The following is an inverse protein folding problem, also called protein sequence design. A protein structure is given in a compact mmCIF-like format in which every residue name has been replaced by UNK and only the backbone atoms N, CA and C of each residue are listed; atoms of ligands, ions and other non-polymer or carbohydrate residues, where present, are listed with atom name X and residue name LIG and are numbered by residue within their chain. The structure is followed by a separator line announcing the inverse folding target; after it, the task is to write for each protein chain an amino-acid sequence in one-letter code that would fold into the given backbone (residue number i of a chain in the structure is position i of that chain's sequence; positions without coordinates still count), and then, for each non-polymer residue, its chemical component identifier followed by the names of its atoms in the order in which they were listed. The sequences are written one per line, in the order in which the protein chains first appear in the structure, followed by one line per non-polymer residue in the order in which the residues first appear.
data_IF_620656614443
#
_entry.id   IF_620656614443
#
_cell.length_a   1.000
_cell.length_b   1.000
_cell.length_c   1.000
_cell.angle_alpha   90.00
_cell.angle_beta   90.00
_cell.angle_gamma   90.00
#
_symmetry.space_group_name_H-M   'P 1'
#
loop_
_entity.id
_entity.type
_entity.pdbx_description
1 polymer ?
#
# COMPACT_ATOMS: atom_id res chain seq x y z
N UNK A 1 15.53 -1.22 26.75
CA UNK A 1 16.51 0.13 27.17
C UNK A 1 17.63 -0.53 28.07
N UNK A 2 17.77 -1.17 28.63
CA UNK A 2 19.15 -1.03 30.06
C UNK A 2 20.20 -1.09 28.47
N UNK A 3 20.46 -1.88 27.30
CA UNK A 3 21.09 -2.12 26.98
C UNK A 3 21.93 -0.89 26.20
N UNK A 4 20.67 -0.01 25.99
CA UNK A 4 20.80 1.33 25.13
C UNK A 4 21.67 2.25 26.21
N UNK A 5 21.30 2.49 27.68
CA UNK A 5 22.36 3.10 28.36
C UNK A 5 23.43 2.37 29.02
N UNK A 6 23.38 1.15 28.61
CA UNK A 6 24.76 0.46 28.83
C UNK A 6 26.00 1.24 27.72
N UNK A 7 25.00 1.01 26.58
CA UNK A 7 26.21 1.11 25.48
C UNK A 7 26.64 2.62 25.69
N UNK A 8 25.48 3.65 25.50
CA UNK A 8 25.77 4.93 25.58
C UNK A 8 27.21 5.58 26.77
N UNK A 9 26.38 5.04 28.27
CA UNK A 9 27.71 4.96 28.93
C UNK A 9 29.56 4.35 28.88
N UNK A 10 29.59 3.34 27.97
CA UNK A 10 30.32 2.97 27.24
C UNK A 10 31.07 3.87 26.68
N UNK A 11 30.54 4.44 25.20
CA UNK A 11 30.92 5.21 24.35
C UNK A 11 31.30 6.48 24.85
N UNK A 12 31.02 7.01 25.66
CA UNK A 12 30.83 8.40 26.17
C UNK A 12 32.30 7.93 27.40
N UNK A 13 32.03 6.92 27.89
CA UNK A 13 33.46 6.75 28.80
C UNK A 13 34.53 6.55 27.72
N UNK A 14 34.52 5.93 26.73
CA UNK A 14 35.69 5.79 25.48
C UNK A 14 36.10 6.90 25.41
N UNK A 15 35.07 8.04 24.79
CA UNK A 15 35.31 9.70 24.30
C UNK A 15 35.92 10.16 25.31
N UNK A 16 35.72 10.27 26.54
CA UNK A 16 36.56 10.80 27.89
C UNK A 16 38.07 10.28 27.97
N UNK A 17 38.48 8.59 28.19
CA UNK A 17 39.17 8.42 28.02
C UNK A 17 40.24 8.65 26.80
N UNK A 18 39.70 8.90 25.36
CA UNK A 18 40.62 9.33 24.28
C UNK A 18 41.41 10.90 25.02
N UNK A 19 39.76 11.98 25.35
CA UNK A 19 40.31 13.38 25.86
C UNK A 19 41.32 12.81 26.72
N UNK A 20 41.61 12.16 27.94
CA UNK A 20 41.91 11.87 29.24
C UNK A 20 43.69 11.72 28.89
N UNK A 21 43.90 10.46 28.14
CA UNK A 21 45.14 9.85 27.45
C UNK A 21 46.24 10.52 26.98
N UNK A 22 46.38 11.63 26.09
CA UNK A 22 47.32 12.50 26.25
C UNK A 22 47.53 13.14 27.52
N UNK A 23 46.82 14.23 27.65
CA UNK A 23 47.50 14.50 29.35
C UNK A 23 48.19 13.83 30.24
N UNK A 24 47.89 12.21 30.34
CA UNK A 24 48.32 11.64 30.83
C UNK A 24 50.06 11.26 30.55
N UNK A 25 50.14 11.29 29.24
CA UNK A 25 51.26 11.58 28.78
C UNK A 25 52.09 12.16 28.17
N UNK A 26 52.36 13.04 29.24
CA UNK A 26 53.26 14.59 29.05
C UNK A 26 54.46 13.84 28.61
N UNK A 27 54.90 14.14 27.75
CA UNK A 27 56.31 13.96 27.03
C UNK A 27 56.87 15.64 27.92
N UNK A 28 57.95 14.80 28.70
CA UNK A 28 59.17 15.68 29.64
C UNK A 28 59.35 16.15 28.31
N UNK A 29 59.18 17.99 28.38
CA UNK A 29 59.70 18.46 27.70
C UNK A 29 61.60 18.50 27.46
N UNK A 30 61.47 17.73 26.55
CA UNK A 30 63.10 17.22 26.01
C UNK A 30 63.86 18.20 25.30
N UNK A 31 63.17 19.22 25.16
CA UNK A 31 63.87 20.57 24.12
C UNK A 31 65.19 20.82 25.27
N UNK A 32 65.16 20.93 26.31
CA UNK A 32 66.59 21.13 26.88
C UNK A 32 67.32 20.21 27.05
N UNK A 33 67.77 18.98 26.73
CA UNK A 33 68.46 17.65 26.65
C UNK A 33 68.28 17.45 25.18
N UNK A 34 67.59 17.83 24.52
CA UNK A 34 68.52 17.92 22.82
C UNK A 34 69.38 18.66 22.32
N UNK A 35 68.48 20.16 23.07
CA UNK A 35 69.86 21.02 22.79
C UNK A 35 71.14 21.09 23.32
N UNK A 36 71.44 20.85 24.66
CA UNK A 36 72.45 20.20 25.65
C UNK A 36 73.29 19.57 24.60
N UNK A 37 72.87 18.60 23.85
CA UNK A 37 73.09 17.11 23.20
C UNK A 37 73.29 17.97 22.10
N UNK A 38 72.63 18.91 21.35
CA UNK A 38 73.46 19.32 19.68
C UNK A 38 74.32 19.85 20.26
N UNK A 39 74.34 21.20 21.40
CA UNK A 39 75.39 22.00 21.23
C UNK A 39 76.82 21.34 21.66
N UNK A 40 76.85 20.15 22.33
CA UNK A 40 78.03 19.05 22.58
C UNK A 40 78.28 18.33 21.07
N UNK A 41 77.32 17.94 20.22
CA UNK A 41 77.68 17.48 18.66
C UNK A 41 78.30 18.29 17.87
N UNK A 42 77.47 19.48 17.94
CA UNK A 42 78.31 20.94 16.92
C UNK A 42 79.65 21.26 17.56
N UNK A 43 79.99 21.09 19.36
CA UNK A 43 81.57 21.22 19.43
C UNK A 43 82.55 20.47 18.81
N UNK A 44 82.05 18.90 19.06
CA UNK A 44 82.57 18.25 18.34
C UNK A 44 82.88 18.01 16.75
N UNK A 45 82.11 17.94 16.08
CA UNK A 45 82.54 18.68 14.56
C UNK A 45 83.12 19.53 14.22
N UNK A 46 82.99 20.71 14.86
CA UNK A 46 84.40 21.95 14.95
C UNK A 46 85.14 21.69 15.69
N UNK A 47 85.72 20.56 16.78
CA UNK A 47 86.91 19.78 16.87
C UNK A 47 87.42 19.30 15.69
N UNK A 48 87.02 18.36 15.05
CA UNK A 48 87.13 17.61 14.25
C UNK A 48 87.76 18.54 12.87
N UNK A 49 87.04 19.34 12.85
CA UNK A 49 87.23 20.46 11.63
C UNK A 49 88.24 21.22 11.44
N UNK A 50 88.42 21.57 12.49
CA UNK A 50 89.78 22.42 13.26
C UNK A 50 91.06 21.20 13.45
N UNK A 51 91.12 19.85 13.55
CA UNK A 51 91.93 19.48 13.37
C UNK A 51 92.72 18.88 11.99
N UNK A 52 91.50 19.51 10.85
CA UNK A 52 92.12 19.05 9.27
C UNK A 52 92.65 19.80 9.10
N UNK A 53 92.12 21.49 9.37
CA UNK A 53 92.67 22.69 9.04
C UNK A 53 94.12 22.90 9.57
N UNK A 54 94.42 22.35 10.59
CA UNK A 54 95.60 22.24 11.35
C UNK A 54 96.88 21.19 10.74
N UNK A 55 95.81 20.63 10.19
CA UNK A 55 96.57 19.62 9.07
C UNK A 55 97.16 20.18 7.93
N UNK A 56 96.22 20.83 7.69
CA UNK A 56 96.17 21.84 5.98
C UNK A 56 97.57 22.81 6.54
N UNK A 57 97.85 23.34 7.63
CA UNK A 57 98.60 24.36 7.95
C UNK A 57 97.64 25.50 8.10
N UNK A 58 96.94 25.49 8.16
CA UNK A 58 95.88 26.80 8.03
C UNK A 58 95.59 27.40 9.34
N UNK A 59 96.10 26.99 10.54
CA UNK A 59 95.60 27.57 12.05
C UNK A 59 96.84 27.51 12.26
N UNK A 60 97.45 28.44 13.02
CA UNK A 60 98.80 28.90 13.59
C UNK A 60 98.72 28.24 15.07
N UNK A 61 97.46 28.42 16.32
CA UNK A 61 97.88 28.16 17.45
C UNK A 61 95.89 27.24 17.67
N UNK A 62 96.15 26.02 17.53
CA UNK A 62 95.26 24.94 17.22
C UNK A 62 94.67 25.13 19.06
N UNK A 63 95.69 25.18 20.28
CA UNK A 63 95.66 25.23 21.75
C UNK A 63 94.55 26.49 21.80
N UNK A 64 94.88 27.22 21.41
CA UNK A 64 93.91 28.57 21.32
C UNK A 64 92.45 28.69 21.17
N UNK A 65 92.46 28.29 19.81
CA UNK A 65 91.02 27.95 19.08
C UNK A 65 90.30 26.80 19.77
N UNK A 66 90.30 26.12 20.41
CA UNK A 66 90.42 24.64 20.84
C UNK A 66 89.54 24.97 22.35
N UNK A 67 90.31 26.17 23.19
CA UNK A 67 90.36 27.11 24.50
C UNK A 67 88.82 28.02 24.49
N UNK A 68 88.88 28.83 23.57
CA UNK A 68 87.79 29.44 23.08
C UNK A 68 86.40 28.78 22.58
N UNK A 69 86.72 27.49 21.86
CA UNK A 69 85.28 26.83 21.31
C UNK A 69 84.93 25.81 22.85
N UNK A 70 85.81 25.72 23.82
CA UNK A 70 85.41 25.14 25.08
C UNK A 70 84.53 26.41 26.22
N UNK A 71 85.43 27.50 25.80
CA UNK A 71 84.35 28.35 26.93
C UNK A 71 83.28 28.89 25.62
N UNK A 72 83.26 29.01 24.79
CA UNK A 72 81.59 29.17 24.12
C UNK A 72 80.69 28.09 24.56
N UNK A 73 81.35 26.64 24.55
CA UNK A 73 80.59 25.84 24.97
C UNK A 73 80.10 25.99 26.45
N UNK A 74 80.66 26.60 27.43
CA UNK A 74 80.47 26.70 28.45
C UNK A 74 79.34 27.91 28.99
N UNK A 75 79.48 28.89 27.59
CA UNK A 75 78.78 30.01 28.12
C UNK A 75 77.61 29.34 26.72
N UNK A 76 77.21 29.06 26.24
CA UNK A 76 76.23 28.18 25.67
C UNK A 76 75.58 27.38 26.85
N UNK A 77 76.21 26.55 28.20
CA UNK A 77 75.35 25.72 28.25
C UNK A 77 74.44 26.61 29.76
N UNK A 78 73.50 26.80 29.92
CA UNK A 78 73.03 27.84 31.25
C UNK A 78 73.10 27.68 32.51
N UNK A 79 73.87 28.20 32.59
CA UNK A 79 74.68 28.23 34.01
C UNK A 79 73.52 29.12 35.16
N UNK A 80 72.34 28.36 35.66
CA UNK A 80 71.99 27.96 36.96
C UNK A 80 70.44 28.75 36.92
N UNK A 81 69.15 28.09 37.24
CA UNK A 81 68.16 29.05 37.88
C UNK A 81 67.36 29.57 37.83
N UNK A 82 66.91 29.96 36.39
CA UNK A 82 65.61 30.28 35.78
C UNK A 82 64.65 29.07 35.81
N UNK A 83 64.75 28.50 36.97
CA UNK A 83 63.97 27.30 36.62
C UNK A 83 62.61 27.19 37.32
N UNK A 84 62.33 28.10 37.90
CA UNK A 84 60.93 28.64 38.16
C UNK A 84 60.11 29.72 37.80
N UNK A 85 59.00 29.86 36.63
CA UNK A 85 58.15 30.85 36.59
C UNK A 85 57.63 30.60 34.65
N UNK A 86 57.24 29.22 34.04
CA UNK A 86 55.99 28.85 33.75
C UNK A 86 55.50 28.37 34.30
N UNK A 87 54.55 29.02 34.72
CA UNK A 87 52.91 28.56 35.08
C UNK A 87 52.87 27.42 34.82
N UNK A 88 52.95 26.17 34.81
CA UNK A 88 52.64 24.72 33.85
C UNK A 88 51.10 25.15 34.18
N UNK A 89 50.28 24.97 33.82
CA UNK A 89 48.99 24.72 33.79
C UNK A 89 48.69 23.21 33.85
N UNK A 90 48.00 22.78 35.03
CA UNK A 90 48.38 21.14 34.58
C UNK A 90 47.00 20.94 33.64
N UNK A 91 47.81 19.98 32.75
CA UNK A 91 46.54 19.40 31.73
C UNK A 91 45.04 19.01 32.29
N UNK A 92 44.90 18.78 33.45
CA UNK A 92 43.89 18.54 34.19
C UNK A 92 43.16 19.88 33.87
N UNK A 93 43.05 20.76 34.15
CA UNK A 93 42.36 22.26 33.81
C UNK A 93 41.67 22.37 33.00
N UNK A 94 41.97 21.63 31.47
CA UNK A 94 41.47 21.35 30.37
C UNK A 94 40.53 20.03 29.92
N UNK A 95 41.28 19.16 30.40
CA UNK A 95 40.95 17.39 30.78
C UNK A 95 39.25 17.53 31.43
N UNK A 96 39.50 18.42 32.26
CA UNK A 96 37.83 18.17 33.40
C UNK A 96 36.62 18.80 32.82
N UNK A 97 36.97 20.27 32.43
CA UNK A 97 36.34 20.72 31.45
C UNK A 97 35.99 20.36 30.23
N UNK A 98 36.94 19.63 29.41
CA UNK A 98 36.58 19.13 27.90
C UNK A 98 35.26 17.78 28.07
N UNK A 99 35.96 16.74 29.52
CA UNK A 99 34.93 15.56 29.57
C UNK A 99 33.71 15.87 29.68
N UNK A 100 33.39 16.74 30.77
CA UNK A 100 31.90 17.56 31.48
C UNK A 100 31.51 17.56 30.15
N UNK A 101 32.23 18.61 29.13
CA UNK A 101 31.65 19.25 28.12
C UNK A 101 31.19 17.98 26.96
N UNK A 102 32.11 17.33 27.09
CA UNK A 102 31.30 16.02 25.93
C UNK A 102 30.31 14.94 26.76
N UNK A 103 30.09 14.47 28.15
CA UNK A 103 29.16 14.67 28.80
C UNK A 103 27.92 15.02 28.83
N UNK A 104 27.99 16.49 29.01
CA UNK A 104 26.46 17.85 29.06
C UNK A 104 26.14 17.36 27.21
N UNK A 105 27.08 17.78 26.44
CA UNK A 105 26.86 17.86 25.26
C UNK A 105 26.38 16.44 24.11
N UNK A 106 26.47 15.28 24.70
CA UNK A 106 26.05 14.03 24.57
C UNK A 106 24.39 13.77 24.67
N UNK A 107 24.30 14.37 26.16
CA UNK A 107 22.80 13.94 26.44
C UNK A 107 22.20 14.97 26.08
N UNK A 108 22.94 16.11 25.89
CA UNK A 108 21.89 17.60 25.07
C UNK A 108 21.79 17.31 24.27
N UNK A 109 22.55 17.04 23.46
CA UNK A 109 21.96 16.22 21.66
C UNK A 109 21.37 15.55 21.83
N UNK A 110 21.15 14.56 22.67
CA UNK A 110 20.13 13.33 22.99
C UNK A 110 18.92 13.72 23.29
N UNK A 111 18.59 14.29 23.97
CA UNK A 111 17.17 15.47 24.85
C UNK A 111 16.60 15.79 23.53
N UNK A 112 17.34 16.49 22.80
CA UNK A 112 16.77 17.50 21.58
C UNK A 112 16.18 16.85 20.62
N UNK A 113 17.45 15.91 19.84
CA UNK A 113 17.24 15.21 18.48
C UNK A 113 16.53 13.69 19.00
N UNK A 114 17.27 13.11 20.55
CA UNK A 114 16.51 11.75 20.02
C UNK A 114 15.31 11.58 20.25
N UNK A 115 14.63 10.34 20.45
CA UNK A 115 13.51 9.77 20.30
C UNK A 115 12.68 9.14 21.32
N UNK A 116 13.15 9.75 22.46
CA UNK A 116 13.04 8.47 23.90
C UNK A 116 11.56 8.80 24.06
N UNK A 117 10.30 10.01 23.93
CA UNK A 117 9.44 9.38 24.43
C UNK A 117 8.82 9.05 23.24
N UNK A 118 8.91 8.79 22.22
CA UNK A 118 8.18 7.58 21.41
C UNK A 118 8.56 6.15 21.88
N UNK A 119 9.97 6.22 21.83
CA UNK A 119 10.60 4.73 22.64
C UNK A 119 9.57 4.38 23.64
N UNK A 120 9.50 5.10 24.68
CA UNK A 120 7.83 5.11 25.89
C UNK A 120 6.54 5.04 25.33
N UNK A 121 6.42 5.62 24.88
CA UNK A 121 4.57 5.39 23.75
C UNK A 121 4.77 4.04 23.08
N UNK A 122 6.16 4.06 22.47
CA UNK A 122 5.94 2.83 21.57
C UNK A 122 5.87 1.18 22.81
N UNK A 123 6.30 1.64 23.68
CA UNK A 123 6.12 0.46 25.05
C UNK A 123 5.17 0.32 25.85
N UNK A 124 4.55 2.01 25.88
CA UNK A 124 3.04 1.61 26.92
C UNK A 124 2.03 0.94 25.70
N UNK A 125 1.99 1.57 24.19
CA UNK A 125 0.94 0.94 23.56
C UNK A 125 1.09 -0.68 23.49
N UNK A 126 2.64 -1.33 23.40
CA UNK A 126 2.61 -2.69 23.20
C UNK A 126 2.09 -3.02 24.68
N UNK A 127 2.10 -2.74 25.55
CA UNK A 127 1.56 -3.18 26.85
C UNK A 127 0.08 -3.62 26.85
N UNK A 128 -0.35 -2.16 26.22
CA UNK A 128 -2.23 -2.11 26.01
C UNK A 128 -2.67 -2.69 25.24
N UNK A 129 -2.37 -2.72 23.96
CA UNK A 129 -1.89 -3.60 22.95
C UNK A 129 -3.51 -4.89 23.35
N UNK A 130 -3.15 -6.12 24.34
CA UNK A 130 -4.54 -6.82 24.73
C UNK A 130 -5.81 -6.14 25.12
N UNK A 131 -5.46 -5.00 25.90
CA UNK A 131 -7.17 -4.06 25.95
C UNK A 131 -8.30 -3.55 24.74
N UNK A 132 -6.50 -2.81 23.99
CA UNK A 132 -7.19 -2.29 22.97
C UNK A 132 -8.08 -3.26 21.93
N UNK A 133 -7.27 -4.32 21.38
CA UNK A 133 -8.03 -5.47 21.15
C UNK A 133 -9.03 -6.12 21.89
N UNK A 134 -9.53 -6.02 22.96
CA UNK A 134 -10.35 -6.99 23.99
C UNK A 134 -11.72 -5.78 23.32
N UNK A 135 -11.07 -4.44 23.65
CA UNK A 135 -12.25 -3.01 23.09
C UNK A 135 -12.73 -3.17 21.81
N UNK A 136 -11.63 -3.55 20.99
CA UNK A 136 -12.57 -3.65 19.19
C UNK A 136 -12.88 -5.17 19.31
N UNK A 137 -13.05 -6.24 19.95
CA UNK A 137 -13.50 -7.17 19.93
C UNK A 137 -14.98 -7.45 20.64
N UNK A 138 -15.01 -6.33 21.67
CA UNK A 138 -16.27 -6.05 22.15
C UNK A 138 -17.62 -5.47 21.84
N UNK A 139 -18.61 -6.94 21.30
CA UNK A 139 -19.99 -6.89 20.88
C UNK A 139 -21.02 -5.29 20.96
N UNK A 140 -20.39 -4.75 22.66
CA UNK A 140 -21.64 -3.31 22.84
C UNK A 140 -20.71 -2.34 22.80
N UNK A 141 -19.44 -2.12 21.71
CA UNK A 141 -20.01 -0.82 20.60
C UNK A 141 -19.57 0.34 21.42
N UNK A 142 -18.09 0.35 22.20
CA UNK A 142 -16.72 1.23 22.86
C UNK A 142 -16.05 1.31 21.27
N UNK A 143 -16.37 2.02 19.99
CA UNK A 143 -15.84 2.16 19.22
C UNK A 143 -14.26 2.84 19.42
N UNK A 144 -13.30 2.38 19.14
CA UNK A 144 -11.79 2.77 19.37
C UNK A 144 -12.12 4.21 18.42
N UNK A 145 -11.01 5.06 19.46
CA UNK A 145 -11.13 6.50 18.67
C UNK A 145 -9.91 6.02 17.36
N UNK A 146 -9.68 7.04 16.74
CA UNK A 146 -8.60 7.33 15.93
C UNK A 146 -7.39 7.09 16.35
N UNK A 147 -6.57 7.79 17.68
CA UNK A 147 -5.62 7.77 18.23
C UNK A 147 -5.30 6.14 19.32
N UNK A 148 -6.28 5.64 19.89
CA UNK A 148 -6.36 4.17 20.12
C UNK A 148 -6.69 3.41 18.60
N UNK A 149 -6.94 3.27 17.81
CA UNK A 149 -6.37 2.34 15.89
C UNK A 149 -5.25 2.85 15.54
N UNK A 150 -4.53 3.79 15.96
CA UNK A 150 -3.22 4.08 15.24
C UNK A 150 -1.95 3.28 16.68
N UNK A 151 -2.76 3.42 17.56
CA UNK A 151 -1.71 2.76 19.12
C UNK A 151 -2.38 1.02 18.26
N UNK A 152 -3.61 0.55 18.67
CA UNK A 152 -3.62 -0.89 18.09
C UNK A 152 -2.70 -1.24 16.96
N UNK A 153 -2.44 -0.65 15.58
CA UNK A 153 -1.75 -0.79 14.49
C UNK A 153 -0.60 -0.89 15.00
N UNK A 154 0.03 0.41 15.31
CA UNK A 154 1.53 0.39 16.21
C UNK A 154 1.71 -1.19 16.67
N UNK A 155 0.73 -1.28 18.06
CA UNK A 155 1.33 -2.70 19.07
C UNK A 155 0.82 -4.37 17.80
N UNK A 156 0.24 -3.94 17.38
CA UNK A 156 -0.10 -4.99 16.47
C UNK A 156 0.76 -5.53 15.62
N UNK A 157 1.59 -4.44 14.58
CA UNK A 157 2.40 -4.75 14.05
C UNK A 157 4.38 -5.16 14.49
N UNK A 158 4.38 -4.61 15.75
CA UNK A 158 5.37 -4.59 16.94
C UNK A 158 5.40 -5.92 17.47
N UNK A 159 4.23 -6.73 17.76
CA UNK A 159 4.01 -7.84 18.18
C UNK A 159 4.28 -8.93 16.96
N UNK A 160 3.82 -8.59 15.93
CA UNK A 160 3.99 -9.71 14.60
C UNK A 160 5.33 -9.48 14.22
N UNK A 161 6.25 -8.85 13.92
CA UNK A 161 7.49 -8.64 13.80
C UNK A 161 8.36 -9.67 14.73
N UNK A 162 8.04 -9.27 16.21
CA UNK A 162 8.48 -10.84 17.20
C UNK A 162 7.77 -12.19 17.09
N UNK A 163 6.43 -12.16 16.72
CA UNK A 163 5.60 -13.00 16.99
C UNK A 163 5.38 -13.46 15.67
N UNK A 164 5.81 -13.62 14.45
CA UNK A 164 5.50 -13.67 12.95
C UNK A 164 4.96 -15.05 12.65
N UNK A 165 4.70 -15.73 13.64
CA UNK A 165 3.72 -17.05 13.39
C UNK A 165 2.26 -17.01 13.47
N UNK A 166 1.87 -15.64 14.03
CA UNK A 166 0.42 -15.57 14.47
C UNK A 166 -0.70 -14.96 13.25
N UNK A 167 -1.22 -15.80 12.73
CA UNK A 167 -2.13 -15.74 11.34
C UNK A 167 -3.20 -15.19 11.88
N UNK A 168 -3.78 -15.30 12.90
CA UNK A 168 -4.91 -13.95 13.35
C UNK A 168 -4.71 -12.55 13.05
N UNK A 169 -2.83 -12.20 14.14
CA UNK A 169 -2.70 -11.05 14.22
C UNK A 169 -2.58 -10.14 12.83
N UNK A 170 -2.05 -11.13 12.06
CA UNK A 170 -1.77 -10.72 10.26
C UNK A 170 -3.24 -10.50 9.85
N UNK A 171 -4.27 -11.53 10.29
CA UNK A 171 -5.36 -11.16 9.64
C UNK A 171 -6.45 -9.75 10.01
N UNK A 172 -5.89 -9.74 11.53
CA UNK A 172 -6.56 -8.61 11.89
C UNK A 172 -5.74 -7.47 11.51
N UNK A 173 -4.32 -7.32 11.20
CA UNK A 173 -4.11 -6.01 10.66
C UNK A 173 -4.02 -5.97 9.51
N UNK A 174 -4.32 -7.10 8.34
CA UNK A 174 -4.89 -6.84 7.20
C UNK A 174 -6.16 -6.21 6.99
N UNK A 175 -7.06 -6.36 8.16
CA UNK A 175 -8.11 -5.68 8.00
C UNK A 175 -8.39 -4.44 7.91
N UNK A 176 -7.50 -4.53 9.38
CA UNK A 176 -7.41 -2.59 9.67
C UNK A 176 -6.99 -1.87 8.25
N UNK A 177 -5.88 -2.84 7.81
CA UNK A 177 -5.34 -2.20 6.47
C UNK A 177 -6.12 -1.68 5.15
N UNK A 178 -7.17 -2.00 4.80
CA UNK A 178 -7.94 -2.49 4.17
C UNK A 178 -8.93 -1.11 4.50
N UNK A 179 -9.87 -1.53 6.00
CA UNK A 179 -10.42 -0.82 6.05
C UNK A 179 -9.63 1.13 5.99
N UNK A 180 -8.53 1.17 5.84
CA UNK A 180 -8.05 2.37 6.19
C UNK A 180 -7.53 3.04 4.44
N UNK A 181 -7.24 1.52 3.74
CA UNK A 181 -7.25 2.11 2.20
C UNK A 181 -5.91 1.67 1.97
N UNK A 182 -4.91 1.54 3.16
CA UNK A 182 -3.26 1.08 3.02
C UNK A 182 -3.16 0.19 2.39
N UNK A 183 -3.24 0.12 1.08
CA UNK A 183 -2.84 -1.65 -0.17
C UNK A 183 -1.33 -2.05 0.27
N UNK A 184 -0.65 -1.44 0.74
CA UNK A 184 0.54 -2.19 0.74
C UNK A 184 0.44 -3.04 1.91
N UNK A 185 0.17 -2.43 3.00
CA UNK A 185 0.36 -3.11 4.04
C UNK A 185 -0.86 -4.04 4.21
N UNK A 186 -2.03 -4.00 3.47
CA UNK A 186 -3.24 -5.19 3.52
C UNK A 186 -2.84 -6.33 2.66
N UNK A 187 -2.06 -5.97 1.79
CA UNK A 187 -1.01 -7.04 0.53
C UNK A 187 -0.87 -7.44 1.12
N UNK A 188 0.23 -7.14 2.18
CA UNK A 188 1.66 -7.80 3.28
C UNK A 188 0.84 -8.55 4.26
N UNK A 189 -0.11 -8.24 4.83
CA UNK A 189 -0.20 -8.49 6.20
C UNK A 189 -1.27 -9.92 6.00
N UNK A 190 -2.40 -9.37 4.67
CA UNK A 190 -3.29 -10.85 4.15
C UNK A 190 -2.56 -11.59 3.90
N UNK A 191 -1.18 -11.40 3.43
CA UNK A 191 -0.51 -12.54 2.25
C UNK A 191 0.23 -13.72 3.15
N UNK A 192 0.66 -12.80 4.13
CA UNK A 192 1.20 -13.25 5.42
C UNK A 192 0.10 -14.39 6.57
N UNK A 193 -1.28 -13.87 6.87
CA UNK A 193 -2.32 -14.53 7.34
C UNK A 193 -2.09 -15.63 6.20
N UNK A 194 -2.75 -15.58 5.24
CA UNK A 194 -2.73 -16.97 4.44
C UNK A 194 -1.75 -17.94 4.01
N UNK A 195 -0.77 -17.46 3.97
CA UNK A 195 0.46 -18.33 3.79
C UNK A 195 0.52 -18.99 5.02
N UNK A 196 0.35 -18.47 6.23
CA UNK A 196 -0.05 -19.41 7.98
C UNK A 196 -1.19 -20.71 7.90
N UNK A 197 -2.22 -20.03 7.17
CA UNK A 197 -3.29 -20.84 7.36
C UNK A 197 -3.48 -20.54 5.72
N UNK A 198 -3.62 -21.84 4.81
CA UNK A 198 -3.99 -21.75 3.76
C UNK A 198 -5.48 -22.44 3.40
N UNK A 199 -5.90 -22.86 4.68
CA UNK A 199 -7.38 -23.46 4.57
C UNK A 199 -8.57 -22.44 5.00
N UNK A 200 -8.10 -21.59 6.12
CA UNK A 200 -8.99 -20.68 6.61
C UNK A 200 -9.53 -19.70 5.31
N UNK A 201 -10.59 -19.88 5.26
CA UNK A 201 -11.46 -19.42 3.98
C UNK A 201 -11.38 -17.70 4.33
N UNK A 202 -11.69 -16.76 5.47
CA UNK A 202 -11.69 -15.77 5.97
C UNK A 202 -9.80 -14.93 5.84
N UNK A 203 -8.92 -15.41 5.59
CA UNK A 203 -7.79 -15.40 5.11
C UNK A 203 -7.51 -15.25 3.59
N UNK A 204 -8.22 -16.56 3.04
CA UNK A 204 -8.56 -16.29 1.49
C UNK A 204 -9.40 -15.49 0.78
N UNK A 205 -10.63 -14.86 1.60
CA UNK A 205 -11.21 -13.71 1.25
C UNK A 205 -10.25 -12.50 1.49
N UNK A 206 -10.11 -12.48 2.72
CA UNK A 206 -9.15 -10.80 3.05
C UNK A 206 -8.25 -11.01 2.12
N UNK A 207 -7.06 -11.65 1.45
CA UNK A 207 -5.98 -12.06 0.48
C UNK A 207 -6.52 -11.52 -0.88
N UNK A 208 -7.53 -12.02 -1.28
CA UNK A 208 -8.55 -11.17 -2.02
C UNK A 208 -8.85 -10.02 -2.84
N UNK A 209 -9.72 -9.54 -1.38
CA UNK A 209 -10.00 -8.16 -1.23
C UNK A 209 -8.24 -7.56 -1.62
N UNK A 210 -7.40 -7.72 -0.70
CA UNK A 210 -6.37 -7.02 -0.48
C UNK A 210 -5.48 -6.64 -2.22
N UNK A 211 -5.66 -8.00 -2.47
CA UNK A 211 -5.30 -8.05 -3.88
C UNK A 211 -5.82 -7.16 -5.32
N UNK A 212 -7.23 -7.30 -4.68
CA UNK A 212 -8.39 -6.41 -5.86
C UNK A 212 -7.95 -4.95 -6.06
N UNK A 213 -7.45 -4.93 -4.47
CA UNK A 213 -7.11 -2.93 -4.53
C UNK A 213 -5.96 -2.60 -4.94
N UNK A 214 -5.13 -3.58 -5.62
CA UNK A 214 -3.69 -2.96 -6.42
C UNK A 214 -4.08 -2.97 -7.78
N UNK A 215 -3.22 -1.86 -8.24
CA UNK A 215 -3.39 -1.06 -9.64
C UNK A 215 -2.25 -2.26 -10.42
N UNK A 216 -2.18 -3.56 -10.22
CA UNK A 216 -1.22 -5.07 -11.10
C UNK A 216 -2.32 -5.90 -11.50
N UNK A 217 -2.71 -6.19 -12.42
CA UNK A 217 -3.39 -6.75 -13.23
C UNK A 217 -3.41 -8.55 -12.66
N UNK A 218 -2.25 -8.63 -13.00
CA UNK A 218 -1.82 -9.66 -12.59
C UNK A 218 -1.93 -10.11 -10.94
N UNK A 219 -2.15 -9.38 -9.76
CA UNK A 219 -2.41 -9.62 -8.73
C UNK A 219 -4.49 -9.66 -8.90
N UNK A 220 -5.02 -8.82 -9.59
CA UNK A 220 -6.42 -8.94 -9.71
C UNK A 220 -6.67 -10.30 -10.18
N UNK A 221 -6.09 -10.43 -11.38
CA UNK A 221 -6.24 -12.07 -11.51
C UNK A 221 -5.92 -13.31 -10.67
N UNK A 222 -4.88 -13.23 -9.62
CA UNK A 222 -4.64 -13.76 -8.48
C UNK A 222 -6.07 -13.81 -7.26
N UNK A 223 -6.25 -12.29 -7.59
CA UNK A 223 -7.76 -12.20 -6.66
C UNK A 223 -8.86 -13.03 -7.40
N UNK A 224 -9.13 -12.92 -8.44
CA UNK A 224 -10.14 -13.60 -9.26
C UNK A 224 -10.46 -15.14 -8.92
N UNK A 225 -8.97 -15.61 -8.94
CA UNK A 225 -8.84 -17.29 -8.78
C UNK A 225 -9.10 -17.23 -7.70
N UNK A 226 -8.89 -16.96 -6.59
CA UNK A 226 -8.89 -16.90 -4.97
C UNK A 226 -10.14 -17.10 -5.14
N UNK A 227 -11.37 -16.16 -5.43
CA UNK A 227 -12.76 -15.93 -5.10
C UNK A 227 -13.02 -16.82 -5.82
N UNK A 228 -13.42 -17.21 -7.06
CA UNK A 228 -13.79 -18.56 -7.57
C UNK A 228 -13.56 -19.78 -6.83
N UNK A 229 -12.53 -19.81 -6.41
CA UNK A 229 -12.15 -21.33 -5.66
C UNK A 229 -13.24 -21.23 -4.48
N UNK A 230 -13.44 -20.15 -3.76
CA UNK A 230 -13.87 -19.79 -2.54
C UNK A 230 -15.54 -20.11 -3.47
N UNK A 231 -15.79 -19.87 -4.10
CA UNK A 231 -17.28 -20.19 -4.90
C UNK A 231 -17.56 -21.47 -5.02
N UNK A 232 -16.61 -22.15 -5.55
CA UNK A 232 -16.36 -23.79 -5.64
C UNK A 232 -16.89 -24.28 -4.94
N UNK A 233 -16.00 -23.91 -3.23
CA UNK A 233 -16.36 -24.44 -2.22
C UNK A 233 -17.56 -24.83 -1.03
N UNK A 234 -18.47 -24.12 -2.08
CA UNK A 234 -19.57 -23.68 -1.42
C UNK A 234 -19.61 -22.46 -0.42
N UNK A 235 -18.52 -22.15 -0.21
CA UNK A 235 -18.61 -20.66 0.77
C UNK A 235 -19.67 -19.70 0.35
N UNK A 236 -21.04 -19.74 1.03
CA UNK A 236 -22.06 -19.00 1.11
C UNK A 236 -21.53 -17.39 1.67
N UNK A 237 -20.47 -16.37 1.51
CA UNK A 237 -20.73 -15.41 1.53
C UNK A 237 -20.66 -14.07 0.79
N UNK A 238 -21.50 -13.19 0.70
CA UNK A 238 -22.48 -12.14 0.06
C UNK A 238 -20.86 -11.05 -0.60
N UNK A 239 -19.91 -10.93 0.48
CA UNK A 239 -18.79 -10.16 0.23
C UNK A 239 -17.89 -11.19 -1.25
N UNK A 240 -18.15 -12.23 -1.14
CA UNK A 240 -17.36 -12.77 -2.27
C UNK A 240 -18.08 -12.43 -3.65
N UNK A 241 -19.25 -12.85 -3.81
CA UNK A 241 -20.19 -12.21 -4.57
C UNK A 241 -19.75 -10.87 -5.21
N UNK A 242 -20.00 -9.94 -4.07
CA UNK A 242 -19.93 -8.76 -4.65
C UNK A 242 -18.42 -8.29 -4.93
N UNK A 243 -17.67 -8.77 -4.56
CA UNK A 243 -16.22 -8.17 -4.89
C UNK A 243 -15.96 -9.31 -7.03
N UNK A 244 -16.84 -10.31 -7.22
CA UNK A 244 -16.70 -10.91 -8.37
C UNK A 244 -17.84 -10.13 -9.31
N UNK A 245 -18.75 -9.67 -8.89
CA UNK A 245 -19.79 -8.54 -9.38
C UNK A 245 -19.28 -7.43 -9.49
N UNK A 246 -18.36 -6.58 -9.12
CA UNK A 246 -17.82 -5.31 -9.30
C UNK A 246 -16.90 -5.58 -10.51
N UNK A 247 -15.72 -6.17 -10.34
CA UNK A 247 -14.59 -6.73 -11.06
C UNK A 247 -15.25 -7.16 -12.28
N UNK A 248 -15.96 -7.87 -12.69
CA UNK A 248 -16.77 -8.35 -13.99
C UNK A 248 -17.09 -6.83 -14.40
N UNK A 249 -18.56 -6.16 -14.26
CA UNK A 249 -18.80 -4.63 -14.07
C UNK A 249 -17.81 -4.30 -14.85
N UNK A 250 -16.58 -3.92 -14.30
CA UNK A 250 -15.44 -3.21 -14.47
C UNK A 250 -14.34 -3.53 -15.60
N UNK A 251 -14.43 -4.74 -16.13
CA UNK A 251 -14.36 -5.43 -17.05
C UNK A 251 -15.48 -5.64 -18.64
N UNK A 252 -16.27 -4.92 -18.12
CA UNK A 252 -17.64 -5.55 -19.06
C UNK A 252 -17.91 -6.52 -19.45
N UNK A 253 -17.03 -7.43 -18.77
CA UNK A 253 -18.21 -9.28 -18.66
C UNK A 253 -19.66 -8.57 -17.74
N UNK A 254 -20.64 -8.28 -18.41
CA UNK A 254 -21.76 -7.88 -17.79
C UNK A 254 -21.83 -9.17 -17.45
N UNK A 255 -22.30 -10.37 -18.50
CA UNK A 255 -23.28 -11.35 -18.17
C UNK A 255 -22.15 -12.25 -16.79
N UNK A 256 -21.32 -11.64 -16.49
CA UNK A 256 -20.83 -12.57 -15.20
C UNK A 256 -21.32 -11.90 -13.60
N UNK A 257 -21.64 -10.67 -14.13
CA UNK A 257 -22.02 -9.25 -13.05
C UNK A 257 -23.28 -9.66 -13.08
N UNK A 258 -24.06 -9.77 -14.09
CA UNK A 258 -25.14 -9.90 -13.82
C UNK A 258 -25.66 -11.10 -13.10
N UNK A 259 -25.15 -12.36 -13.49
CA UNK A 259 -25.20 -13.79 -12.64
C UNK A 259 -24.72 -13.50 -11.15
N UNK A 260 -23.54 -12.72 -11.12
CA UNK A 260 -22.93 -12.80 -9.57
C UNK A 260 -24.06 -11.64 -8.80
N UNK A 261 -24.45 -10.73 -9.12
CA UNK A 261 -25.86 -10.18 -8.33
C UNK A 261 -26.70 -10.56 -8.50
N UNK A 262 -27.39 -11.81 -9.27
CA UNK A 262 -28.79 -12.61 -9.17
C UNK A 262 -28.31 -13.63 -7.99
N UNK A 263 -27.20 -14.11 -7.98
CA UNK A 263 -27.18 -14.81 -6.73
C UNK A 263 -27.10 -14.34 -5.58
N UNK A 264 -26.76 -13.26 -5.25
CA UNK A 264 -26.56 -12.05 -4.23
C UNK A 264 -27.91 -11.30 -3.72
N UNK A 265 -29.00 -11.29 -5.03
CA UNK A 265 -30.48 -11.23 -5.15
C UNK A 265 -31.21 -11.92 -4.50
N UNK A 266 -30.89 -13.35 -4.90
CA UNK A 266 -30.91 -15.08 -4.08
C UNK A 266 -30.89 -15.18 -2.20
N UNK A 267 -29.34 -14.57 -2.01
CA UNK A 267 -29.24 -15.07 -1.28
C UNK A 267 -29.89 -13.79 -0.08
N UNK A 268 -30.05 -12.61 -0.24
CA UNK A 268 -30.70 -11.67 0.23
C UNK A 268 -32.60 -11.53 0.89
N UNK A 269 -32.84 -11.90 -0.68
CA UNK A 269 -34.19 -12.20 -0.54
C UNK A 269 -35.04 -10.32 -0.72
N UNK A 270 -36.25 -10.47 -1.56
CA UNK A 270 -36.48 -9.49 -1.30
C UNK A 270 -36.73 -8.19 -0.45
N UNK A 271 -37.00 -8.45 0.63
CA UNK A 271 -36.94 -7.62 1.66
C UNK A 271 -36.61 -6.86 2.21
N UNK A 272 -34.75 -7.74 1.72
CA UNK A 272 -33.30 -6.74 2.19
C UNK A 272 -33.82 -5.61 1.51
N UNK A 273 -33.14 -4.23 2.20
CA UNK A 273 -32.89 -2.60 1.79
C UNK A 273 -31.99 -3.04 -0.10
N UNK A 274 -30.91 -3.95 0.20
CA UNK A 274 -29.82 -3.89 -0.74
C UNK A 274 -30.42 -4.30 -1.81
N UNK A 275 -31.91 -5.29 -1.82
CA UNK A 275 -32.29 -5.73 -3.02
C UNK A 275 -32.33 -4.97 -4.48
N UNK A 276 -33.23 -4.41 -3.95
CA UNK A 276 -33.53 -3.01 -4.80
C UNK A 276 -31.94 -2.58 -5.39
N UNK A 277 -30.99 -2.15 -4.75
CA UNK A 277 -29.90 -1.29 -5.44
C UNK A 277 -28.87 -2.98 -6.55
N UNK A 278 -29.39 -3.63 -5.87
CA UNK A 278 -29.26 -4.86 -6.90
C UNK A 278 -29.89 -4.92 -8.08
N UNK A 279 -30.78 -4.80 -8.25
CA UNK A 279 -31.82 -4.78 -8.95
C UNK A 279 -31.92 -3.76 -10.21
N UNK A 280 -30.30 -2.56 -9.61
CA UNK A 280 -30.57 -1.45 -10.22
C UNK A 280 -29.09 -1.76 -11.22
N UNK A 281 -28.71 -2.97 -10.78
CA UNK A 281 -26.80 -3.12 -11.13
C UNK A 281 -27.21 -3.67 -11.89
N UNK A 282 -28.16 -4.75 -12.17
CA UNK A 282 -28.44 -5.88 -13.05
C UNK A 282 -28.82 -5.15 -14.24
N UNK A 283 -29.80 -4.39 -14.50
CA UNK A 283 -31.04 -3.76 -15.34
C UNK A 283 -29.59 -2.92 -15.81
N UNK A 284 -28.37 -2.06 -15.42
CA UNK A 284 -27.35 -1.24 -15.90
C UNK A 284 -26.19 -2.06 -16.66
N UNK A 285 -26.28 -3.35 -15.91
CA UNK A 285 -25.40 -4.14 -16.98
C UNK A 285 -26.07 -4.41 -18.15
N UNK A 286 -27.38 -5.01 -17.89
CA UNK A 286 -28.32 -5.20 -19.07
C UNK A 286 -28.47 -4.18 -20.22
N UNK A 287 -28.53 -3.01 -19.70
CA UNK A 287 -28.33 -1.87 -21.06
C UNK A 287 -26.90 -1.90 -21.33
N UNK A 288 -25.86 -1.54 -20.92
CA UNK A 288 -24.48 -1.83 -21.34
C UNK A 288 -24.19 -2.82 -22.59
N UNK A 289 -24.89 -4.03 -21.77
CA UNK A 289 -24.55 -5.34 -22.54
C UNK A 289 -25.78 -5.55 -24.08
N UNK A 290 -26.84 -4.47 -24.28
CA UNK A 290 -27.30 -4.24 -25.25
C UNK A 290 -26.77 -3.75 -25.90
N UNK A 291 -26.39 -2.77 -24.93
CA UNK A 291 -25.10 -1.51 -26.49
C UNK A 291 -24.21 -1.90 -26.85
N UNK A 292 -23.47 -2.70 -26.10
CA UNK A 292 -22.26 -3.05 -26.75
C UNK A 292 -22.76 -4.22 -27.76
N UNK A 293 -23.30 -4.90 -27.84
CA UNK A 293 -24.09 -5.86 -28.97
C UNK A 293 -24.86 -5.22 -30.36
N UNK A 294 -25.28 -3.81 -29.34
CA UNK A 294 -25.83 -3.36 -30.82
C UNK A 294 -24.87 -2.56 -31.71
N UNK A 295 -23.50 -2.47 -30.89
CA UNK A 295 -22.48 -1.60 -31.30
C UNK A 295 -21.59 -2.89 -32.12
N UNK A 296 -21.86 -3.73 -31.96
CA UNK A 296 -21.30 -4.99 -33.01
C UNK A 296 -21.74 -5.43 -33.93
N UNK A 297 -23.31 -4.56 -34.50
CA UNK A 297 -23.59 -4.74 -35.51
C UNK A 297 -24.34 -5.75 -36.24
N UNK A 298 -25.12 -6.44 -35.13
CA UNK A 298 -25.44 -7.70 -35.82
C UNK A 298 -26.73 -7.92 -34.66
N UNK A 299 -27.24 -7.23 -34.06
CA UNK A 299 -28.44 -6.96 -32.94
C UNK A 299 -29.11 -6.18 -32.67
N UNK A 300 -30.26 -6.22 -31.86
CA UNK A 300 -30.86 -5.08 -31.76
C UNK A 300 -31.22 -5.21 -30.20
N UNK A 301 -31.24 -4.18 -29.81
CA UNK A 301 -31.60 -4.03 -28.00
C UNK A 301 -33.05 -3.46 -27.88
N UNK A 302 -33.98 -3.82 -27.50
CA UNK A 302 -34.93 -3.46 -27.32
C UNK A 302 -35.19 -2.55 -25.88
N UNK A 303 -35.31 -1.57 -24.72
CA UNK A 303 -35.87 -1.17 -23.97
C UNK A 303 -37.56 -1.13 -23.81
N UNK A 304 -37.76 -1.94 -22.73
CA UNK A 304 -39.11 -2.10 -22.48
C UNK A 304 -39.88 -2.28 -21.27
N UNK A 305 -40.73 -1.16 -21.33
CA UNK A 305 -41.55 -0.62 -20.04
C UNK A 305 -42.63 -0.53 -20.20
N UNK A 306 -43.70 -0.49 -18.91
CA UNK A 306 -45.27 -0.86 -19.30
C UNK A 306 -45.65 -0.01 -18.19
N UNK A 307 -46.77 1.05 -19.16
CA UNK A 307 -47.67 1.58 -18.47
C UNK A 307 -48.45 1.23 -16.67
N UNK A 308 -48.54 2.29 -15.89
CA UNK A 308 -49.59 1.48 -14.94
C UNK A 308 -50.99 1.41 -15.10
N UNK A 309 -51.48 1.59 -16.19
CA UNK A 309 -52.64 0.81 -16.33
C UNK A 309 -52.99 -0.22 -17.02
N UNK A 310 -51.88 -1.22 -17.40
CA UNK A 310 -51.71 -2.42 -17.73
C UNK A 310 -51.35 -3.21 -16.95
N UNK A 311 -52.95 -4.08 -16.61
CA UNK A 311 -52.46 -5.48 -15.50
C UNK A 311 -52.49 -6.61 -16.46
N UNK A 312 -50.73 -6.97 -15.97
CA UNK A 312 -50.01 -8.66 -16.45
C UNK A 312 -50.11 -9.24 -15.17
N UNK A 313 -49.89 -10.39 -15.06
CA UNK A 313 -50.06 -11.20 -14.70
C UNK A 313 -48.92 -12.08 -14.50
N UNK A 314 -48.22 -12.51 -13.34
CA UNK A 314 -46.62 -13.07 -13.07
C UNK A 314 -46.61 -14.32 -14.28
N UNK A 315 -47.10 -15.35 -14.37
CA UNK A 315 -47.24 -16.41 -15.56
C UNK A 315 -47.28 -15.57 -17.00
N UNK A 316 -47.65 -14.46 -17.51
CA UNK A 316 -47.84 -13.83 -18.95
C UNK A 316 -46.07 -13.91 -19.18
N UNK A 317 -46.10 -14.29 -20.88
CA UNK A 317 -44.72 -13.96 -21.98
C UNK A 317 -45.10 -12.53 -22.02
N UNK A 318 -43.75 -12.17 -22.28
CA UNK A 318 -43.48 -11.01 -23.29
C UNK A 318 -42.79 -11.09 -24.69
N UNK A 319 -43.65 -11.10 -25.45
CA UNK A 319 -43.43 -11.46 -27.04
C UNK A 319 -42.90 -10.00 -27.79
N UNK A 320 -41.83 -10.25 -27.62
CA UNK A 320 -40.86 -9.34 -28.94
C UNK A 320 -40.56 -9.47 -30.22
N UNK A 321 -40.88 -8.88 -31.26
CA UNK A 321 -40.99 -9.36 -32.22
C UNK A 321 -40.93 -7.99 -33.35
N UNK A 322 -39.91 -7.70 -34.12
CA UNK A 322 -39.26 -6.88 -34.85
C UNK A 322 -39.97 -7.15 -36.00
N UNK A 323 -40.25 -5.82 -37.05
CA UNK A 323 -40.69 -6.39 -38.41
C UNK A 323 -40.37 -4.98 -38.88
N UNK A 324 -40.39 -4.74 -40.57
CA UNK A 324 -40.22 -3.59 -41.58
C UNK A 324 -40.80 -2.28 -40.92
N UNK A 325 -39.87 -1.23 -41.55
CA UNK A 325 -40.54 -0.14 -41.41
C UNK A 325 -41.36 0.54 -42.19
N UNK A 326 -41.65 -0.53 -42.96
CA UNK A 326 -42.49 -0.77 -43.76
C UNK A 326 -44.07 -0.94 -43.33
N UNK A 327 -44.40 -1.91 -41.99
CA UNK A 327 -45.64 -1.94 -41.11
C UNK A 327 -46.17 -3.58 -41.60
N UNK A 328 -45.27 -3.76 -42.40
CA UNK A 328 -45.23 -5.54 -42.89
C UNK A 328 -46.03 -6.21 -41.27
N UNK A 329 -47.21 -7.65 -40.54
CA UNK A 329 -47.99 -7.72 -40.32
C UNK A 329 -46.78 -8.89 -40.14
N UNK A 330 -46.21 -9.58 -41.03
CA UNK A 330 -44.97 -10.37 -40.77
C UNK A 330 -43.68 -10.22 -39.83
N UNK A 331 -43.61 -11.26 -38.63
CA UNK A 331 -42.25 -10.19 -38.19
C UNK A 331 -41.20 -11.05 -38.49
N UNK A 332 -40.12 -10.33 -38.73
CA UNK A 332 -38.41 -10.87 -39.44
C UNK A 332 -37.71 -11.66 -38.74
N UNK A 333 -37.81 -10.79 -37.32
CA UNK A 333 -37.45 -11.63 -35.91
C UNK A 333 -37.99 -11.94 -34.67
N UNK A 334 -38.29 -12.99 -33.96
CA UNK A 334 -39.36 -12.81 -33.22
C UNK A 334 -38.65 -13.59 -31.65
N UNK A 335 -39.01 -13.40 -30.42
CA UNK A 335 -38.50 -13.98 -29.58
C UNK A 335 -39.63 -14.19 -28.36
N UNK A 336 -39.95 -14.81 -27.15
CA UNK A 336 -40.30 -15.42 -26.32
C UNK A 336 -39.44 -15.27 -24.58
N UNK A 337 -40.13 -14.23 -23.99
CA UNK A 337 -39.45 -13.79 -22.30
C UNK A 337 -40.53 -14.14 -21.79
N UNK A 338 -40.32 -14.70 -20.46
CA UNK A 338 -40.72 -14.83 -19.18
C UNK A 338 -41.25 -12.57 -18.85
N UNK A 339 -42.34 -12.75 -18.38
CA UNK A 339 -42.83 -11.29 -18.21
C UNK A 339 -41.80 -10.70 -17.19
N UNK A 340 -41.51 -10.73 -16.45
CA UNK A 340 -40.36 -10.64 -15.37
C UNK A 340 -40.14 -8.50 -14.97
N UNK A 341 -39.40 -8.22 -14.51
CA UNK A 341 -40.09 -6.70 -13.58
C UNK A 341 -39.41 -6.43 -14.85
N UNK A 342 -40.16 -4.74 -15.12
CA UNK A 342 -39.78 -4.07 -15.95
C UNK A 342 -39.16 -2.22 -14.85
N UNK A 343 -38.81 -1.11 -15.56
CA UNK A 343 -38.07 -1.01 -16.84
C UNK A 343 -36.89 -2.76 -17.70
N UNK A 344 -36.84 -3.02 -18.50
CA UNK A 344 -35.87 -4.37 -18.84
C UNK A 344 -35.72 -3.97 -19.84
N UNK A 345 -34.67 -4.57 -20.84
CA UNK A 345 -33.74 -4.86 -21.91
C UNK A 345 -33.66 -5.68 -22.43
N UNK A 346 -34.09 -6.89 -23.43
CA UNK A 346 -33.81 -7.32 -24.54
C UNK A 346 -33.23 -7.45 -25.55
N UNK A 347 -32.37 -8.28 -26.22
CA UNK A 347 -31.49 -8.37 -27.22
C UNK A 347 -31.87 -9.17 -28.14
N UNK A 348 -32.32 -8.64 -29.22
CA UNK A 348 -32.58 -9.75 -30.61
C UNK A 348 -31.76 -9.93 -31.27
N UNK A 349 -31.30 -10.69 -32.24
CA UNK A 349 -30.20 -10.98 -32.94
C UNK A 349 -30.32 -12.02 -34.03
N UNK A 350 -30.11 -12.34 -35.17
CA UNK A 350 -30.13 -13.23 -36.31
C UNK A 350 -30.76 -14.35 -36.10
N UNK A 351 -30.01 -15.55 -35.02
CA UNK A 351 -30.85 -16.41 -34.11
C UNK A 351 -32.02 -16.35 -33.70
N UNK A 352 -32.58 -15.07 -33.26
CA UNK A 352 -34.42 -14.85 -33.56
C UNK A 352 -35.02 -14.83 -35.23
N UNK A 353 -33.81 -14.85 -35.98
CA UNK A 353 -34.78 -15.12 -37.37
C UNK A 353 -36.30 -16.03 -37.73
N UNK A 354 -36.87 -15.65 -37.93
CA UNK A 354 -38.31 -16.44 -38.15
C UNK A 354 -38.47 -16.96 -39.45
N UNK A 355 -37.75 -16.67 -40.77
CA UNK A 355 -37.41 -16.70 -41.69
C UNK A 355 -35.92 -17.49 -42.82
N UNK A 356 -35.78 -18.53 -43.14
CA UNK A 356 -34.80 -18.96 -43.47
C UNK A 356 -34.23 -18.10 -44.85
N UNK A 357 -33.00 -17.63 -44.54
CA UNK A 357 -32.96 -16.45 -45.75
C UNK A 357 -33.30 -14.97 -45.94
N UNK A 358 -33.92 -14.22 -44.27
CA UNK A 358 -33.91 -13.00 -43.93
C UNK A 358 -33.80 -12.70 -42.77
N UNK A 359 -32.18 -12.10 -42.52
CA UNK A 359 -31.86 -11.94 -40.85
C UNK A 359 -32.28 -10.53 -40.71
N UNK A 360 -32.50 -10.57 -39.16
CA UNK A 360 -32.22 -9.40 -38.20
C UNK A 360 -31.38 -8.23 -38.76
N UNK A 361 -29.94 -8.87 -39.14
CA UNK A 361 -29.02 -8.01 -39.97
C UNK A 361 -29.12 -7.38 -41.20
N UNK A 362 -30.21 -7.70 -41.96
CA UNK A 362 -30.31 -7.88 -43.14
C UNK A 362 -31.39 -6.17 -43.04
N UNK A 363 -31.97 -5.77 -42.39
CA UNK A 363 -32.74 -5.04 -42.39
C UNK A 363 -32.16 -3.37 -42.03
N UNK A 364 -32.27 -2.40 -43.15
CA UNK A 364 -31.77 -0.93 -43.02
C UNK A 364 -32.23 -0.31 -41.94
N UNK A 365 -34.11 -0.87 -41.93
CA UNK A 365 -34.53 0.10 -40.66
C UNK A 365 -35.91 -0.77 -40.17
N UNK A 366 -36.32 -0.78 -39.15
CA UNK A 366 -37.07 -1.65 -38.63
C UNK A 366 -38.41 -1.03 -37.67
N UNK A 367 -39.10 -1.35 -36.86
CA UNK A 367 -39.95 -1.09 -35.88
C UNK A 367 -40.39 -2.40 -35.38
N UNK A 368 -40.18 -2.06 -33.31
CA UNK A 368 -40.68 -3.14 -32.42
C UNK A 368 -41.66 -3.31 -31.59
N UNK A 369 -42.29 -4.52 -32.07
CA UNK A 369 -43.68 -4.79 -31.40
C UNK A 369 -43.39 -5.48 -30.32
N UNK A 370 -43.92 -5.07 -29.01
CA UNK A 370 -43.88 -6.19 -27.94
C UNK A 370 -45.43 -5.98 -27.55
N UNK A 371 -46.33 -7.09 -26.77
CA UNK A 371 -47.05 -7.56 -27.03
C UNK A 371 -46.91 -8.51 -25.00
N UNK A 372 -48.06 -8.54 -24.67
CA UNK A 372 -48.25 -9.61 -23.42
C UNK A 372 -49.02 -10.45 -23.79
N UNK A 373 -48.53 -11.40 -23.82
CA UNK A 373 -49.35 -13.02 -24.38
C UNK A 373 -49.48 -13.88 -22.73
N UNK A 374 -51.26 -13.54 -22.65
CA UNK A 374 -51.80 -14.43 -21.32
C UNK A 374 -52.60 -15.60 -21.91
N UNK A 375 -52.54 -16.31 -22.43
CA UNK A 375 -52.82 -17.85 -22.86
C UNK A 375 -51.56 -18.90 -23.85
N UNK A 376 -51.00 -18.17 -24.02
CA UNK A 376 -49.92 -19.29 -24.26
C UNK A 376 -49.90 -19.50 -25.41
N UNK A 377 -50.43 -18.55 -26.52
CA UNK A 377 -50.69 -18.75 -28.01
C UNK A 377 -49.67 -17.28 -28.60
N UNK A 378 -48.99 -17.75 -29.66
CA UNK A 378 -48.03 -16.82 -31.04
C UNK A 378 -49.19 -15.52 -31.78
N UNK A 379 -50.36 -16.27 -31.84
CA UNK A 379 -50.87 -15.23 -32.51
C UNK A 379 -51.69 -13.93 -31.74
N UNK A 380 -51.69 -12.88 -32.62
CA UNK A 380 -52.54 -11.82 -31.51
C UNK A 380 -53.97 -12.01 -31.55
N UNK A 381 -54.54 -11.14 -30.17
CA UNK A 381 -56.00 -11.46 -30.00
C UNK A 381 -56.12 -10.01 -29.69
N UNK A 382 -57.48 -9.79 -30.14
CA UNK A 382 -58.18 -8.16 -29.48
C UNK A 382 -58.40 -8.68 -28.07
N UNK A 383 -57.85 -7.39 -27.49
CA UNK A 383 -57.48 -7.01 -25.93
C UNK A 383 -56.25 -7.47 -25.43
N UNK A 384 -55.31 -7.89 -26.02
CA UNK A 384 -54.19 -8.29 -25.74
C UNK A 384 -53.14 -6.68 -25.28
N UNK A 385 -52.85 -6.30 -24.11
CA UNK A 385 -51.80 -5.24 -24.26
C UNK A 385 -50.37 -5.16 -25.01
N UNK A 386 -50.35 -4.42 -25.93
CA UNK A 386 -49.37 -3.95 -26.46
C UNK A 386 -48.35 -2.68 -26.46
N UNK A 387 -47.35 -2.11 -26.94
CA UNK A 387 -46.28 -0.85 -27.46
C UNK A 387 -46.06 -1.05 -28.52
N UNK A 388 -45.34 -0.24 -29.44
CA UNK A 388 -45.04 -0.32 -30.69
C UNK A 388 -44.10 1.09 -30.48
N UNK A 389 -42.37 0.83 -31.25
CA UNK A 389 -41.62 1.71 -31.10
C UNK A 389 -41.59 2.67 -32.12
N UNK A 390 -41.26 3.78 -32.48
CA UNK A 390 -41.00 4.47 -33.76
C UNK A 390 -39.94 3.63 -34.79
N UNK A 391 -39.69 3.87 -35.86
CA UNK A 391 -39.08 3.23 -37.08
C UNK A 391 -37.51 3.69 -36.23
N UNK A 392 -36.71 2.88 -36.25
CA UNK A 392 -35.20 3.07 -35.58
C UNK A 392 -34.47 2.57 -37.23
N UNK A 393 -33.18 3.12 -36.82
CA UNK A 393 -32.01 1.89 -37.90
C UNK A 393 -31.53 1.05 -37.65
N UNK A 394 -30.85 0.37 -38.06
CA UNK A 394 -30.44 -1.08 -37.63
C UNK A 394 -29.17 -0.65 -36.84
N UNK A 395 -28.82 -0.90 -35.81
CA UNK A 395 -27.81 -0.80 -34.54
C UNK A 395 -28.22 -0.05 -33.62
N UNK A 396 -29.49 0.57 -34.06
CA UNK A 396 -30.01 1.36 -32.54
C UNK A 396 -30.46 0.76 -31.59
N UNK A 397 -30.91 1.30 -30.52
CA UNK A 397 -31.32 0.71 -29.22
C UNK A 397 -32.93 1.38 -29.10
N UNK A 398 -33.67 0.76 -29.27
CA UNK A 398 -35.39 0.95 -29.21
C UNK A 398 -35.83 0.65 -27.67
N UNK A 399 -36.93 1.90 -27.71
CA UNK A 399 -37.55 2.22 -26.36
C UNK A 399 -38.98 1.43 -26.47
N UNK A 400 -39.57 0.67 -26.30
CA UNK A 400 -40.92 0.68 -26.12
C UNK A 400 -41.80 0.61 -24.72
N UNK A 401 -42.93 1.63 -24.72
CA UNK A 401 -44.03 1.70 -24.20
C UNK A 401 -45.38 0.95 -24.22
N UNK A 402 -45.36 0.04 -23.01
CA UNK A 402 -46.48 -0.95 -23.44
C UNK A 402 -47.85 -0.19 -22.65
N UNK A 403 -49.25 -0.01 -23.97
CA UNK A 403 -49.78 1.03 -22.96
C UNK A 403 -51.18 1.10 -24.35
N UNK A 404 -51.29 0.43 -25.08
CA UNK A 404 -52.73 0.19 -25.99
C UNK A 404 -53.22 -0.84 -25.49
N UNK A 405 -54.49 -1.58 -26.46
CA UNK A 405 -54.93 -2.72 -26.29
C UNK A 405 -55.29 -3.00 -27.77
N UNK A 406 -55.07 -4.59 -28.08
CA UNK A 406 -55.53 -4.13 -29.80
C UNK A 406 -57.12 -4.51 -30.27
#
# INVERSE_FOLDING_TARGET
MTLFWVASVLLILFGCLMIALPAIKQKANNDQILRDELNKALYKDRLSELAVETEEGLVDNEQELVSDLKQSLLDDVPTGSDRNRVSSISPMTFVVPSVLLVIVLSYGVYAKFGSMDKVIEWNEVTNTLPELSKKLMNPDGVTLTDDEMDDLTLGLRSRLHVEPNDATGWLLLGRIALANRDVETAIGAMKRAYRLDTTDTDSQLGFAQALMMSDDEGEQNRARSILNNLVQQDYVDLRVFSLLAFDAFERQDYPAAIKFWGVMQKMIGPEDSRYEMLSRSIESAQNKMGETMTAAGGSVAVTIAISNEVNAAENDALIVSVHNADGSPMPVAAARYPLGSFPRTVVLDDGNSMMPGRNLSDLESYIVRVRIDTDGNVSTREGDWYGESQVAQFGESVDVVIDKRY
#
